data_IF_110444882365
#
_entry.id   IF_110444882365
#
_cell.length_a   1.000
_cell.length_b   1.000
_cell.length_c   1.000
_cell.angle_alpha   90.00
_cell.angle_beta   90.00
_cell.angle_gamma   90.00
#
_symmetry.space_group_name_H-M   'P 1'
#
loop_
_entity.id
_entity.type
_entity.pdbx_description
1 polymer ?
#
# COMPACT_ATOMS: atom_id res chain seq x y z
N UNK A 1 1.01 5.72 0.66
CA UNK A 1 -0.12 4.91 1.55
C UNK A 1 0.11 5.53 3.23
N UNK A 2 -0.74 5.35 3.87
CA UNK A 2 -0.62 6.03 5.38
C UNK A 2 0.11 4.52 6.19
N UNK A 3 -0.52 3.72 6.31
CA UNK A 3 -0.33 2.61 7.24
C UNK A 3 -0.65 1.43 6.30
N UNK A 4 -0.52 0.13 7.07
CA UNK A 4 -0.71 -0.98 6.36
C UNK A 4 -1.12 -2.18 7.87
N UNK A 5 -2.21 -2.97 7.11
CA UNK A 5 -3.48 -3.63 8.01
C UNK A 5 -2.80 -5.24 7.91
N UNK A 6 -2.37 -5.81 8.88
CA UNK A 6 -2.49 -7.32 8.99
C UNK A 6 -4.04 -7.49 9.72
N UNK A 7 -3.82 -8.95 9.43
CA UNK A 7 -4.91 -9.85 9.81
C UNK A 7 -4.48 -10.62 10.97
N UNK A 8 -3.33 -10.69 10.96
CA UNK A 8 -2.40 -11.70 11.84
C UNK A 8 -1.05 -11.09 12.63
N UNK A 9 -0.66 -11.22 13.89
CA UNK A 9 0.49 -10.52 14.48
C UNK A 9 2.05 -10.76 13.87
N UNK A 10 2.06 -10.19 13.51
CA UNK A 10 3.62 -10.69 13.27
C UNK A 10 4.29 -9.21 13.58
N UNK A 11 4.96 -9.80 14.88
CA UNK A 11 6.25 -9.07 15.49
C UNK A 11 7.51 -8.32 14.53
N UNK A 12 8.25 -9.36 13.59
CA UNK A 12 9.10 -9.06 12.54
C UNK A 12 8.94 -8.12 11.96
N UNK A 13 8.01 -8.43 11.34
CA UNK A 13 7.12 -7.20 10.24
C UNK A 13 7.11 -5.65 11.19
N UNK A 14 6.43 -5.84 12.21
CA UNK A 14 5.92 -4.73 12.70
C UNK A 14 7.60 -3.84 12.90
N UNK A 15 8.30 -4.83 13.36
CA UNK A 15 9.83 -3.87 13.84
C UNK A 15 10.47 -3.83 12.36
N UNK A 16 10.61 -4.23 11.28
CA UNK A 16 10.90 -4.05 10.55
C UNK A 16 10.30 -2.87 9.84
N UNK A 17 9.20 -2.76 10.03
CA UNK A 17 8.56 -1.21 9.63
C UNK A 17 8.74 -0.08 10.54
N UNK A 18 9.11 -0.36 11.75
CA UNK A 18 9.18 0.70 12.82
C UNK A 18 10.75 1.47 12.54
N UNK A 19 11.90 0.13 12.32
CA UNK A 19 13.04 0.18 12.14
C UNK A 19 12.88 1.09 10.81
N UNK A 20 12.56 1.32 9.91
CA UNK A 20 12.05 1.98 8.60
C UNK A 20 11.54 3.18 8.86
N UNK A 21 10.70 3.50 9.51
CA UNK A 21 10.21 4.89 9.57
C UNK A 21 11.29 5.38 11.09
N UNK A 22 11.66 4.92 11.65
CA UNK A 22 12.79 5.49 12.54
C UNK A 22 14.00 5.91 11.80
N UNK A 23 14.14 5.32 10.54
CA UNK A 23 15.47 5.49 9.77
C UNK A 23 15.51 6.21 8.96
N UNK A 24 14.23 6.46 8.01
CA UNK A 24 13.96 7.08 6.58
C UNK A 24 12.83 8.04 7.05
N UNK A 25 12.47 8.03 8.15
CA UNK A 25 11.54 9.31 7.99
C UNK A 25 9.56 8.95 8.30
N UNK A 26 9.48 9.69 7.60
CA UNK A 26 7.39 9.77 8.07
C UNK A 26 6.29 9.23 9.14
N UNK A 27 5.47 8.82 8.42
CA UNK A 27 4.36 8.43 9.65
C UNK A 27 3.44 7.15 9.55
N UNK A 28 4.37 6.31 8.32
CA UNK A 28 4.06 5.08 7.91
C UNK A 28 3.29 3.86 9.34
N UNK A 29 2.47 3.70 9.35
CA UNK A 29 1.56 2.74 10.70
C UNK A 29 1.90 1.28 10.18
N UNK A 30 2.06 0.59 11.32
CA UNK A 30 1.81 -1.17 11.35
C UNK A 30 0.51 -1.11 12.22
N UNK A 31 -0.80 -1.97 11.93
CA UNK A 31 -1.75 -2.09 12.62
C UNK A 31 -2.06 -3.46 13.10
N UNK A 32 -2.77 -4.37 13.27
CA UNK A 32 -2.81 -5.75 13.16
C UNK A 32 -4.66 -5.68 13.91
N UNK A 33 -5.45 -6.14 13.12
CA UNK A 33 -6.91 -6.14 12.93
C UNK A 33 -7.49 -7.64 12.67
N UNK A 34 -8.36 -8.39 14.16
CA UNK A 34 -9.06 -8.77 14.10
C UNK A 34 -9.98 -9.38 12.89
N UNK A 35 -10.70 -8.61 13.10
CA UNK A 35 -12.14 -8.43 12.40
C UNK A 35 -11.70 -7.50 11.53
N UNK A 36 -11.20 -7.82 10.17
CA UNK A 36 -11.18 -7.64 8.99
C UNK A 36 -12.46 -7.28 8.42
N UNK A 37 -13.81 -8.04 8.46
CA UNK A 37 -14.64 -8.03 8.02
C UNK A 37 -15.19 -6.56 8.58
N UNK A 38 -15.28 -6.47 9.89
CA UNK A 38 -15.79 -5.17 10.02
C UNK A 38 -15.21 -4.21 10.02
N UNK A 39 -14.05 -4.21 9.65
CA UNK A 39 -13.07 -3.02 9.23
C UNK A 39 -13.59 -2.05 7.78
N UNK A 40 -13.08 -3.49 6.70
CA UNK A 40 -13.82 -2.98 5.70
C UNK A 40 -15.01 -2.35 5.20
N UNK A 41 -15.86 -2.91 6.17
CA UNK A 41 -17.23 -2.10 6.57
C UNK A 41 -17.80 -0.86 6.95
N UNK A 42 -16.60 -0.72 7.88
CA UNK A 42 -16.37 0.74 8.46
C UNK A 42 -15.76 1.85 8.02
N UNK A 43 -14.74 1.22 6.72
CA UNK A 43 -14.02 2.13 6.18
C UNK A 43 -15.15 2.74 4.76
N UNK A 44 -15.70 1.28 4.59
CA UNK A 44 -16.86 1.83 3.63
C UNK A 44 -17.74 2.92 3.99
N UNK A 45 -18.49 2.86 5.31
CA UNK A 45 -19.38 3.92 6.21
C UNK A 45 -18.69 5.08 5.97
N UNK A 46 -17.43 5.59 6.02
CA UNK A 46 -16.28 6.66 6.01
C UNK A 46 -16.61 7.18 4.77
N UNK A 47 -17.06 6.99 3.71
CA UNK A 47 -17.22 6.80 2.62
C UNK A 47 -15.87 6.59 1.61
N UNK A 48 -14.87 6.02 2.14
CA UNK A 48 -14.04 5.14 1.52
C UNK A 48 -14.64 4.27 0.27
N UNK A 49 -13.54 3.87 -0.47
CA UNK A 49 -13.62 2.77 -1.31
C UNK A 49 -12.41 1.44 -0.94
N UNK A 50 -13.01 1.24 -1.53
CA UNK A 50 -12.54 -1.19 -1.49
C UNK A 50 -12.09 -1.73 -2.52
N UNK A 51 -10.73 -1.55 -2.75
CA UNK A 51 -9.97 -2.16 -4.13
C UNK A 51 -9.35 -3.44 -3.49
N UNK A 52 -9.72 -4.77 -4.02
CA UNK A 52 -9.27 -6.17 -3.90
C UNK A 52 -8.16 -5.92 -5.39
N UNK A 53 -7.33 -6.40 -4.88
CA UNK A 53 -6.39 -6.82 -6.06
C UNK A 53 -6.07 -8.47 -6.21
N UNK A 54 -6.18 -8.90 -7.68
CA UNK A 54 -6.34 -9.86 -8.26
C UNK A 54 -6.48 -10.15 -9.21
N UNK A 55 -5.95 -11.24 -9.92
CA UNK A 55 -5.59 -11.81 -11.43
C UNK A 55 -7.03 -12.08 -11.91
N UNK A 56 -7.98 -12.18 -10.97
CA UNK A 56 -9.50 -12.41 -11.90
C UNK A 56 -10.17 -10.56 -11.65
N UNK A 57 -9.65 -9.84 -11.23
CA UNK A 57 -10.42 -8.56 -10.96
C UNK A 57 -10.06 -8.45 -13.05
N UNK A 58 -11.00 -6.74 -12.91
CA UNK A 58 -11.09 -6.01 -14.33
C UNK A 58 -9.77 -4.84 -14.44
N UNK A 59 -9.16 -5.36 -15.41
CA UNK A 59 -8.07 -4.73 -15.79
C UNK A 59 -7.31 -3.24 -15.05
N UNK A 60 -6.15 -2.82 -14.30
CA UNK A 60 -6.23 -1.70 -14.08
C UNK A 60 -5.87 -0.37 -14.75
N UNK A 61 -5.84 -0.86 -15.73
CA UNK A 61 -5.59 0.13 -16.77
C UNK A 61 -7.16 0.80 -17.43
N UNK A 62 -8.07 0.10 -17.27
CA UNK A 62 -9.43 0.36 -17.80
C UNK A 62 -10.14 1.26 -16.85
N UNK A 63 -9.70 0.68 -15.05
CA UNK A 63 -10.68 0.87 -13.91
C UNK A 63 -9.68 2.55 -13.67
N UNK A 64 -8.44 2.22 -13.61
CA UNK A 64 -7.92 3.59 -12.83
C UNK A 64 -8.29 5.03 -13.51
N UNK A 65 -8.61 5.47 -14.23
CA UNK A 65 -9.58 7.12 -14.65
C UNK A 65 -10.72 6.71 -13.80
N UNK A 66 -11.35 5.81 -13.36
CA UNK A 66 -12.36 5.90 -12.34
C UNK A 66 -12.04 6.51 -10.81
N UNK A 67 -11.31 5.52 -10.77
CA UNK A 67 -11.23 5.23 -9.48
C UNK A 67 -10.31 6.82 -9.00
N UNK A 68 -9.35 6.90 -9.88
CA UNK A 68 -8.59 8.73 -9.59
C UNK A 68 -9.61 9.76 -9.34
N UNK A 69 -11.09 9.67 -10.16
CA UNK A 69 -12.18 10.45 -10.51
C UNK A 69 -12.46 10.88 -9.04
N UNK A 70 -12.73 9.90 -8.57
CA UNK A 70 -13.46 9.80 -7.08
C UNK A 70 -12.98 10.59 -5.95
N UNK A 71 -11.75 10.78 -6.15
CA UNK A 71 -10.31 11.02 -4.91
C UNK A 71 -11.23 10.93 -3.40
N UNK A 72 -11.43 9.79 -3.07
CA UNK A 72 -11.62 9.31 -1.92
C UNK A 72 -10.37 8.72 -1.61
N UNK A 73 -10.38 8.26 0.20
CA UNK A 73 -9.37 7.27 0.19
C UNK A 73 -9.46 6.17 0.16
N UNK A 74 -8.57 5.55 -0.39
CA UNK A 74 -8.76 3.61 -0.61
C UNK A 74 -8.12 2.78 0.60
N UNK A 75 -8.60 1.46 0.43
CA UNK A 75 -8.63 0.40 1.00
C UNK A 75 -8.05 -0.56 0.16
N UNK A 76 -6.38 -0.33 -0.38
CA UNK A 76 -6.23 -1.67 -0.91
C UNK A 76 -5.73 -3.07 -0.16
N UNK A 77 -6.85 -3.88 -0.65
CA UNK A 77 -6.46 -5.22 0.03
C UNK A 77 -5.99 -6.23 -0.95
N UNK A 78 -5.12 -7.18 -0.63
CA UNK A 78 -4.06 -7.87 -1.03
C UNK A 78 -3.44 -9.07 -0.22
N UNK A 79 -3.73 -10.22 -0.87
CA UNK A 79 -4.15 -11.28 0.45
C UNK A 79 -2.78 -12.34 -0.78
N UNK A 80 -2.30 -13.25 0.15
CA UNK A 80 -1.85 -14.93 -0.44
C UNK A 80 -2.82 -15.23 -0.81
N UNK A 81 -2.41 -16.15 -1.48
CA UNK A 81 -3.20 -17.65 -2.42
C UNK A 81 -4.52 -18.37 -2.22
N UNK A 82 -4.93 -17.99 -0.87
CA UNK A 82 -6.30 -18.32 -0.77
C UNK A 82 -7.37 -17.33 0.04
N UNK A 83 -7.40 -15.97 -1.04
CA UNK A 83 -8.35 -14.79 -0.21
C UNK A 83 -9.77 -15.40 -0.28
N UNK A 84 -10.51 -15.36 1.34
CA UNK A 84 -12.03 -15.83 0.91
C UNK A 84 -12.80 -15.20 0.41
N UNK A 85 -14.17 -15.31 -0.46
CA UNK A 85 -15.04 -15.11 -1.28
C UNK A 85 -15.42 -13.82 -0.71
N UNK A 86 -15.68 -13.63 0.73
CA UNK A 86 -16.25 -12.58 0.90
C UNK A 86 -15.55 -11.25 0.88
N UNK A 87 -14.38 -11.13 0.50
CA UNK A 87 -13.54 -9.97 0.00
C UNK A 87 -13.65 -9.30 -1.32
N UNK A 88 -13.91 -10.48 -2.56
CA UNK A 88 -14.81 -10.02 -3.53
C UNK A 88 -16.12 -9.73 -3.52
N UNK A 89 -17.01 -9.92 -2.39
CA UNK A 89 -18.38 -9.07 -2.21
C UNK A 89 -18.33 -7.70 -1.68
N UNK A 90 -17.59 -7.86 -0.96
CA UNK A 90 -17.44 -6.76 -0.19
C UNK A 90 -16.38 -5.31 -0.50
N UNK A 91 -15.67 -5.76 -1.37
CA UNK A 91 -14.66 -4.72 -2.63
C UNK A 91 -15.74 -4.18 -3.96
N UNK A 92 -15.30 -3.00 -3.45
CA UNK A 92 -16.35 -2.02 -4.51
C UNK A 92 -15.48 -2.08 -5.71
N UNK A 93 -13.69 -2.49 -6.08
CA UNK A 93 -13.40 -2.57 -7.11
C UNK A 93 -12.75 -4.32 -6.78
N UNK A 94 -12.83 -5.46 -7.95
CA UNK A 94 -11.66 -6.28 -8.18
C UNK A 94 -11.02 -6.08 -9.36
N UNK A 95 -9.54 -6.04 -8.87
CA UNK A 95 -8.70 -5.23 -9.98
C UNK A 95 -7.29 -6.10 -10.13
N UNK A 96 -6.92 -6.40 -11.40
CA UNK A 96 -6.31 -7.19 -11.95
C UNK A 96 -4.76 -6.51 -12.21
N UNK A 97 -3.73 -6.62 -12.06
CA UNK A 97 -2.66 -6.28 -12.25
C UNK A 97 -1.94 -7.05 -13.58
N UNK A 98 -2.88 -7.31 -14.50
CA UNK A 98 -2.71 -8.78 -15.61
C UNK A 98 -3.38 -9.59 -14.83
N UNK A 99 -3.64 -10.57 -15.99
CA UNK A 99 -4.34 -11.79 -15.25
C UNK A 99 -3.48 -12.87 -15.27
N UNK A 100 -2.05 -13.10 -15.04
CA UNK A 100 -1.36 -13.89 -14.58
C UNK A 100 -0.94 -13.91 -13.56
N UNK A 101 -0.87 -14.72 -12.80
CA UNK A 101 -0.31 -15.15 -11.26
C UNK A 101 1.03 -14.64 -11.31
N UNK A 102 1.37 -13.69 -10.62
CA UNK A 102 2.67 -13.25 -9.60
C UNK A 102 2.69 -12.68 -8.01
N UNK A 103 3.31 -12.04 -7.87
CA UNK A 103 3.63 -11.63 -6.41
C UNK A 103 2.73 -10.01 -6.16
N UNK A 104 1.97 -9.80 -5.34
CA UNK A 104 1.21 -9.41 -4.17
C UNK A 104 1.99 -8.16 -3.88
N UNK A 105 2.91 -7.71 -3.90
CA UNK A 105 4.02 -7.17 -3.56
C UNK A 105 4.16 -6.55 -5.02
N UNK A 106 4.51 -6.86 -6.20
CA UNK A 106 4.27 -6.23 -7.15
C UNK A 106 3.10 -5.51 -7.51
N UNK A 107 1.94 -6.26 -7.54
CA UNK A 107 0.78 -6.10 -7.90
C UNK A 107 0.35 -4.90 -7.28
N UNK A 108 0.48 -4.74 -5.87
CA UNK A 108 0.53 -3.19 -5.14
C UNK A 108 1.55 -1.95 -5.65
N UNK A 109 2.59 -2.30 -6.12
CA UNK A 109 3.50 -1.38 -6.77
C UNK A 109 2.93 -0.83 -7.86
N UNK A 110 2.67 -1.58 -8.65
CA UNK A 110 1.95 -0.60 -9.75
C UNK A 110 0.89 -0.61 -9.42
N UNK A 111 -0.23 -1.04 -8.94
CA UNK A 111 -1.35 -0.16 -8.68
C UNK A 111 -1.40 1.30 -7.97
N UNK A 112 -0.25 1.06 -7.22
CA UNK A 112 0.16 2.62 -6.50
C UNK A 112 1.03 3.65 -7.52
N UNK A 113 2.09 3.19 -8.69
CA UNK A 113 2.10 3.94 -9.53
C UNK A 113 1.15 4.38 -10.19
N UNK A 114 0.07 3.36 -11.14
CA UNK A 114 -0.54 4.02 -11.85
C UNK A 114 -1.73 5.14 -11.05
N UNK A 115 -1.85 4.78 -10.04
CA UNK A 115 -2.86 5.64 -8.70
C UNK A 115 -2.20 6.84 -8.64
N UNK A 116 -0.72 7.10 -8.40
CA UNK A 116 -0.41 8.29 -8.29
C UNK A 116 0.36 9.12 -9.56
N UNK A 117 0.81 8.30 -10.30
CA UNK A 117 1.16 8.76 -11.73
C UNK A 117 3.00 9.17 -11.39
N UNK A 118 3.19 7.92 -10.86
CA UNK A 118 4.80 7.86 -10.52
C UNK A 118 5.05 8.99 -9.54
N UNK A 119 4.28 9.73 -9.14
CA UNK A 119 4.65 11.24 -8.37
C UNK A 119 5.55 10.82 -6.80
N UNK A 120 5.05 9.37 -6.52
CA UNK A 120 5.56 8.76 -4.75
C UNK A 120 6.77 8.81 -4.79
N UNK A 121 7.51 8.25 -6.10
CA UNK A 121 8.84 8.02 -6.36
C UNK A 121 9.74 9.47 -6.00
N UNK A 122 9.32 11.03 -6.13
CA UNK A 122 10.50 11.68 -5.26
C UNK A 122 9.80 12.22 -4.52
N UNK A 123 9.36 11.72 -3.34
CA UNK A 123 8.31 11.75 -2.24
C UNK A 123 9.61 11.75 -1.47
N UNK A 124 9.44 12.98 -0.58
CA UNK A 124 10.64 13.05 0.64
C UNK A 124 9.61 12.74 1.82
N UNK A 125 10.58 12.82 3.05
CA UNK A 125 10.03 12.01 4.57
C UNK A 125 10.72 12.72 5.22
N UNK A 126 9.53 13.60 6.36
CA UNK A 126 10.02 14.27 7.53
C UNK A 126 10.64 13.71 7.94
N UNK A 127 11.61 14.25 9.34
CA UNK A 127 12.19 13.58 10.32
C UNK A 127 12.90 12.39 9.85
N UNK A 128 13.51 12.24 8.53
CA UNK A 128 14.66 11.18 8.37
C UNK A 128 15.66 11.43 8.64
N UNK A 129 16.34 10.39 9.78
CA UNK A 129 17.89 10.32 10.00
C UNK A 129 18.63 10.10 8.58
N UNK A 130 17.98 9.32 8.04
CA UNK A 130 18.88 8.95 6.46
C UNK A 130 18.33 9.14 5.15
N UNK A 131 18.95 10.20 4.46
CA UNK A 131 18.26 9.97 3.43
C UNK A 131 19.31 9.46 2.20
N UNK A 132 18.88 9.11 1.01
CA UNK A 132 20.09 8.67 -0.27
C UNK A 132 19.67 9.84 -1.21
N UNK A 133 21.06 10.18 -1.63
CA UNK A 133 21.15 11.34 -3.04
C UNK A 133 21.24 10.40 -4.33
N UNK A 134 20.85 10.23 -5.28
CA UNK A 134 20.72 9.79 -6.11
C UNK A 134 22.00 9.87 -6.73
N UNK A 135 22.90 8.86 -7.67
CA UNK A 135 23.97 9.20 -8.09
C UNK A 135 24.04 8.02 -8.98
N UNK A 136 24.37 8.02 -10.79
CA UNK A 136 24.69 7.43 -11.28
C UNK A 136 25.87 6.45 -11.15
N UNK A 137 26.67 6.49 -10.64
CA UNK A 137 28.03 5.64 -9.65
C UNK A 137 28.62 5.76 -8.45
N UNK A 138 27.49 6.35 -7.33
CA UNK A 138 27.90 5.98 -6.18
C UNK A 138 27.17 6.10 -5.37
N UNK A 139 27.27 5.82 -4.04
CA UNK A 139 26.41 4.94 -3.13
C UNK A 139 26.09 6.55 -1.98
N UNK A 140 25.41 7.63 -2.22
CA UNK A 140 25.66 8.86 -1.23
C UNK A 140 24.45 9.07 -0.45
N UNK A 141 24.85 8.78 0.99
CA UNK A 141 23.76 8.53 2.21
C UNK A 141 24.13 9.62 3.03
N UNK A 142 22.95 10.82 3.19
CA UNK A 142 23.36 12.02 4.00
C UNK A 142 22.95 11.51 5.49
N UNK A 143 23.17 11.48 6.92
CA UNK A 143 22.73 11.18 8.07
C UNK A 143 22.50 12.89 8.74
N UNK A 144 21.58 12.86 9.26
CA UNK A 144 21.24 14.02 10.17
C UNK A 144 21.88 13.36 10.89
N UNK A 145 23.24 14.00 11.45
CA UNK A 145 23.99 14.11 13.16
C UNK A 145 22.88 14.97 13.75
N UNK A 146 22.08 14.19 14.95
CA UNK A 146 21.48 14.90 16.13
C UNK A 146 23.02 15.22 17.13
N UNK A 147 23.09 16.37 17.45
CA UNK A 147 24.03 16.57 18.65
C UNK A 147 22.64 16.08 19.43
#
# INVERSE_FOLDING_TARGET
AEKIVFTVEDDHVRESVEKVVKTWGGNFKFTVIKNWRNYIKEFKKKGGIVVHLTMYGANVNEIMPEIKKLNRDILIIVGAEKVPRDVYELADYNISIGNQPHSEVAALAIFLDRLFEGKTLYREFDNAKMKIIPSLKEKIVLKENKH
#
